data_IF_853026736195
#
_entry.id   IF_853026736195
#
_cell.length_a   1.000
_cell.length_b   1.000
_cell.length_c   1.000
_cell.angle_alpha   90.00
_cell.angle_beta   90.00
_cell.angle_gamma   90.00
#
_symmetry.space_group_name_H-M   'P 1'
#
loop_
_entity.id
_entity.type
_entity.pdbx_description
1 polymer ?
#
# COMPACT_ATOMS: atom_id res chain seq x y z
N UNK A 1 -16.56 14.46 -12.90
CA UNK A 1 -15.78 13.84 -12.90
C UNK A 1 -14.49 13.86 -12.42
N UNK A 2 -13.68 13.64 -11.57
CA UNK A 2 -12.47 14.21 -11.00
C UNK A 2 -11.14 13.58 -11.43
N UNK A 3 -10.44 13.75 -12.60
CA UNK A 3 -9.85 13.74 -13.35
C UNK A 3 -8.53 12.82 -12.22
N UNK A 4 -8.62 13.63 -10.70
CA UNK A 4 -7.25 13.26 -10.12
C UNK A 4 -7.68 12.60 -9.24
N UNK A 5 -8.77 11.71 -9.44
CA UNK A 5 -9.00 10.69 -8.14
C UNK A 5 -8.36 9.39 -8.20
N UNK A 6 -7.17 9.43 -6.95
CA UNK A 6 -6.56 8.11 -7.19
C UNK A 6 -7.06 7.03 -6.23
N UNK A 7 -6.70 5.51 -7.14
CA UNK A 7 -7.49 4.54 -6.61
C UNK A 7 -6.21 3.66 -5.64
N UNK A 8 -6.58 3.38 -4.24
CA UNK A 8 -5.44 2.60 -3.63
C UNK A 8 -5.61 1.18 -2.69
N UNK A 9 -5.13 0.54 -3.32
CA UNK A 9 -5.25 -0.88 -2.35
C UNK A 9 -4.74 -1.02 -1.11
N UNK A 10 -4.94 -1.69 0.06
CA UNK A 10 -5.22 -1.51 1.04
C UNK A 10 -4.85 -2.78 1.37
N UNK A 11 -3.84 -3.67 2.08
CA UNK A 11 -3.58 -4.80 2.27
C UNK A 11 -3.63 -5.43 3.25
N UNK A 12 -3.97 -5.75 4.63
CA UNK A 12 -3.86 -5.79 5.67
C UNK A 12 -4.88 -6.73 6.28
N UNK A 13 -4.51 -8.26 6.91
CA UNK A 13 -5.12 -9.10 7.86
C UNK A 13 -6.00 -8.65 8.61
N UNK A 14 -5.52 -7.15 9.29
CA UNK A 14 -6.49 -6.63 10.72
C UNK A 14 -7.45 -6.16 9.80
N UNK A 15 -8.68 -6.45 10.85
CA UNK A 15 -10.00 -5.64 10.06
C UNK A 15 -10.09 -4.55 10.54
N UNK A 16 -9.58 -4.07 11.70
CA UNK A 16 -9.56 -3.13 12.18
C UNK A 16 -8.94 -1.99 11.69
N UNK A 17 -7.43 -2.16 11.30
CA UNK A 17 -6.26 -1.35 10.71
C UNK A 17 -7.13 -0.95 9.38
N UNK A 18 -7.70 -2.24 8.51
CA UNK A 18 -8.04 -2.19 7.21
C UNK A 18 -9.26 -1.33 6.92
N UNK A 19 -10.28 -1.25 7.81
CA UNK A 19 -11.31 -0.18 7.86
C UNK A 19 -11.04 1.32 8.24
N UNK A 20 -9.90 1.14 9.11
CA UNK A 20 -9.69 2.21 9.61
C UNK A 20 -8.99 3.02 8.76
N UNK A 21 -8.18 2.45 7.90
CA UNK A 21 -7.23 3.31 6.90
C UNK A 21 -8.29 3.95 5.35
N UNK A 22 -8.88 2.18 5.61
CA UNK A 22 -10.26 2.54 4.43
C UNK A 22 -10.97 3.74 4.42
N UNK A 23 -12.09 4.01 5.62
CA UNK A 23 -12.54 5.44 6.08
C UNK A 23 -11.39 6.58 6.25
N UNK A 24 -10.78 6.67 6.68
CA UNK A 24 -9.75 7.94 6.56
C UNK A 24 -9.28 7.86 4.83
N UNK A 25 -8.82 7.50 4.65
CA UNK A 25 -8.28 7.36 2.75
C UNK A 25 -9.78 7.86 2.09
N UNK A 26 -10.75 7.63 2.03
CA UNK A 26 -12.07 7.53 1.32
C UNK A 26 -12.51 9.13 1.83
N UNK A 27 -12.34 9.50 2.99
CA UNK A 27 -12.17 10.87 3.46
C UNK A 27 -12.17 11.86 3.31
N UNK A 28 -10.74 11.82 2.56
CA UNK A 28 -9.39 12.42 2.16
C UNK A 28 -9.78 12.20 0.69
N UNK A 29 -10.98 11.92 -0.39
CA UNK A 29 -11.03 11.89 -1.97
C UNK A 29 -10.50 10.67 -2.36
N UNK A 30 -10.15 9.53 -1.57
CA UNK A 30 -9.34 8.47 -2.47
C UNK A 30 -10.79 7.43 -2.80
N UNK A 31 -10.61 6.71 -3.98
CA UNK A 31 -11.55 5.61 -4.08
C UNK A 31 -9.80 4.75 -3.74
N UNK A 32 -11.05 3.15 -2.84
CA UNK A 32 -9.85 2.46 -1.85
C UNK A 32 -10.88 1.10 -2.00
N UNK A 33 -9.99 0.20 -2.76
CA UNK A 33 -10.12 -0.95 -2.85
C UNK A 33 -9.62 -1.83 -1.59
N UNK A 34 -9.89 -2.85 -0.46
CA UNK A 34 -9.21 -3.84 0.42
C UNK A 34 -8.93 -5.20 -0.23
N UNK A 35 -8.33 -5.85 0.69
CA UNK A 35 -7.96 -6.91 0.65
C UNK A 35 -7.51 -7.65 1.94
N UNK A 36 -7.51 -8.49 2.40
CA UNK A 36 -7.10 -9.52 3.89
C UNK A 36 -6.24 -10.13 3.82
N UNK A 37 -5.73 -10.38 2.54
CA UNK A 37 -4.32 -11.10 2.81
C UNK A 37 -3.68 -11.24 0.96
N UNK A 38 -2.30 -12.14 0.52
CA UNK A 38 -1.87 -11.84 -0.64
C UNK A 38 -2.85 -12.19 -1.38
N UNK A 39 -3.51 -13.12 -1.72
CA UNK A 39 -4.22 -14.41 -2.13
C UNK A 39 -5.77 -13.45 -3.19
N UNK A 40 -6.35 -12.63 -1.96
CA UNK A 40 -7.21 -11.20 -2.48
C UNK A 40 -6.33 -10.46 -2.73
N UNK A 41 -5.28 -9.87 -2.85
CA UNK A 41 -5.00 -8.57 -3.09
C UNK A 41 -4.40 -9.01 -4.78
N UNK A 42 -3.85 -10.15 -5.01
CA UNK A 42 -3.83 -10.89 -6.28
C UNK A 42 -5.01 -10.98 -7.50
N UNK A 43 -5.91 -11.17 -6.37
CA UNK A 43 -7.74 -11.36 -7.54
C UNK A 43 -7.78 -10.25 -7.99
N UNK A 44 -7.76 -8.85 -6.61
CA UNK A 44 -8.15 -7.36 -7.05
C UNK A 44 -7.08 -6.87 -7.89
N UNK A 45 -5.86 -7.59 -7.77
CA UNK A 45 -4.86 -6.59 -9.43
C UNK A 45 -5.47 -7.32 -10.46
N UNK A 46 -6.03 -8.60 -10.48
CA UNK A 46 -6.27 -8.65 -12.32
C UNK A 46 -7.22 -8.21 -12.35
N UNK A 47 -8.14 -7.29 -11.66
CA UNK A 47 -9.46 -6.69 -12.13
C UNK A 47 -8.86 -5.33 -12.20
N UNK A 48 -8.39 -4.60 -11.39
CA UNK A 48 -8.71 -3.02 -11.04
C UNK A 48 -7.11 -2.61 -11.55
N UNK A 49 -6.48 -1.67 -12.03
CA UNK A 49 -5.23 -0.93 -12.13
C UNK A 49 -5.50 -0.17 -10.85
N UNK A 50 -4.34 -0.05 -9.77
CA UNK A 50 -4.21 0.89 -8.89
C UNK A 50 -3.04 1.45 -8.90
N UNK A 51 -3.49 2.80 -8.34
CA UNK A 51 -2.44 4.03 -8.52
C UNK A 51 -0.78 3.68 -7.21
N UNK A 52 -1.50 3.26 -6.02
CA UNK A 52 -0.89 3.06 -5.33
C UNK A 52 -0.77 1.28 -4.27
N UNK A 53 -0.39 1.05 -3.77
CA UNK A 53 -0.94 -0.35 -2.97
C UNK A 53 -0.05 0.46 -1.53
N UNK A 54 -0.73 -0.47 -0.52
CA UNK A 54 -0.53 -0.46 0.99
C UNK A 54 -0.14 -1.51 1.79
N UNK A 55 1.10 -2.41 1.48
CA UNK A 55 1.30 -3.70 1.87
C UNK A 55 1.41 -4.19 3.26
N UNK A 56 0.69 -4.88 4.14
CA UNK A 56 1.45 -5.36 5.19
C UNK A 56 2.03 -5.98 5.27
N UNK A 57 3.20 -6.72 5.40
CA UNK A 57 4.38 -7.41 5.61
C UNK A 57 4.24 -8.73 6.46
N UNK A 58 3.13 -8.88 7.66
CA UNK A 58 3.00 -9.61 8.43
C UNK A 58 1.38 -10.42 7.88
N UNK A 59 1.63 -11.06 6.83
CA UNK A 59 0.18 -11.46 6.62
C UNK A 59 0.08 -12.89 6.94
N UNK A 60 -1.16 -13.68 7.42
CA UNK A 60 -0.74 -15.49 7.43
C UNK A 60 -0.95 -15.64 5.25
N UNK A 61 -0.24 -16.70 5.25
CA UNK A 61 0.32 -17.19 4.11
C UNK A 61 1.24 -16.23 3.23
N UNK A 62 1.37 -15.84 2.51
CA UNK A 62 2.28 -15.13 1.45
C UNK A 62 2.62 -14.00 2.34
N UNK A 63 3.71 -13.68 2.63
CA UNK A 63 3.98 -11.84 3.32
C UNK A 63 3.69 -11.12 2.55
N UNK A 64 3.73 -9.67 2.99
CA UNK A 64 4.12 -8.47 1.91
C UNK A 64 5.37 -8.71 1.44
N UNK A 65 6.23 -8.94 1.95
CA UNK A 65 7.14 -8.67 0.79
C UNK A 65 7.48 -9.95 -0.15
N UNK A 66 6.95 -11.49 -0.20
CA UNK A 66 7.30 -11.67 -0.91
C UNK A 66 6.24 -11.12 -2.12
N UNK A 67 5.09 -10.57 -1.75
CA UNK A 67 4.20 -10.00 -2.50
C UNK A 67 4.59 -8.66 -3.31
N UNK A 68 5.38 -8.36 -2.23
CA UNK A 68 6.16 -6.80 -3.48
C UNK A 68 7.11 -7.23 -4.78
N UNK A 69 8.12 -8.21 -4.05
CA UNK A 69 8.68 -8.55 -5.42
C UNK A 69 7.90 -9.15 -6.21
N UNK A 70 6.69 -10.40 -6.65
CA UNK A 70 5.97 -10.54 -7.58
C UNK A 70 5.77 -9.78 -8.17
N UNK A 71 4.75 -8.27 -7.45
CA UNK A 71 4.36 -6.88 -7.92
C UNK A 71 5.31 -6.38 -8.82
N UNK A 72 6.49 -6.26 -8.07
CA UNK A 72 7.57 -5.39 -8.90
C UNK A 72 8.27 -6.16 -9.73
N UNK A 73 7.98 -7.54 -10.66
CA UNK A 73 8.40 -8.02 -11.54
C UNK A 73 8.14 -7.19 -12.58
N UNK A 74 6.66 -6.84 -12.91
CA UNK A 74 5.80 -6.49 -14.25
C UNK A 74 4.93 -5.27 -13.71
N UNK A 75 5.41 -4.46 -12.75
CA UNK A 75 4.08 -3.74 -12.48
C UNK A 75 4.93 -2.57 -11.70
N UNK A 76 4.83 -0.98 -12.34
CA UNK A 76 5.59 -0.53 -11.78
C UNK A 76 4.90 0.73 -10.68
N UNK A 77 3.28 -0.28 -10.10
CA UNK A 77 2.85 0.66 -9.22
C UNK A 77 3.80 0.72 -7.74
N UNK A 78 3.62 1.64 -7.74
CA UNK A 78 4.39 2.14 -5.98
C UNK A 78 3.92 1.86 -5.09
N UNK A 79 4.40 1.14 -3.75
CA UNK A 79 4.01 0.00 -2.78
C UNK A 79 4.77 0.71 -1.29
N UNK A 80 3.87 0.77 -0.37
CA UNK A 80 4.15 1.20 0.58
C UNK A 80 3.71 -0.15 1.61
N UNK A 81 5.47 -0.53 2.41
CA UNK A 81 5.20 -1.09 3.27
C UNK A 81 4.62 -0.69 4.56
N UNK A 82 3.69 -1.78 5.07
CA UNK A 82 3.31 -1.28 6.81
C UNK A 82 4.09 -2.36 7.86
N UNK A 83 5.21 -1.91 8.63
CA UNK A 83 6.24 -2.98 9.68
C UNK A 83 5.60 -2.82 10.74
N UNK A 84 5.91 -4.05 11.16
CA UNK A 84 5.98 -4.04 12.76
C UNK A 84 7.21 -3.07 13.06
N UNK A 85 7.27 -2.53 14.51
CA UNK A 85 7.75 -1.29 15.04
C UNK A 85 8.82 -2.32 15.28
N UNK A 86 9.91 -1.14 15.36
CA UNK A 86 11.82 -2.01 15.18
C UNK A 86 12.12 -2.96 14.06
N UNK A 87 11.51 -3.18 13.32
CA UNK A 87 11.79 -4.09 12.11
C UNK A 87 12.73 -3.68 10.76
N UNK A 88 14.08 -3.44 11.74
CA UNK A 88 14.57 -2.60 10.42
C UNK A 88 15.47 -3.39 9.19
N UNK A 89 15.38 -5.22 9.56
CA UNK A 89 16.01 -6.07 8.73
C UNK A 89 14.85 -5.92 7.28
N UNK A 90 13.27 -6.04 8.03
CA UNK A 90 12.66 -6.44 7.02
C UNK A 90 12.32 -4.72 5.93
N UNK A 91 12.39 -3.95 6.49
CA UNK A 91 12.68 -2.70 6.01
C UNK A 91 13.41 -2.49 4.75
N UNK A 92 14.96 -2.81 5.46
CA UNK A 92 15.59 -3.03 4.68
C UNK A 92 15.32 -4.03 2.87
N UNK A 93 15.15 -4.98 3.69
CA UNK A 93 14.72 -6.05 2.81
C UNK A 93 13.49 -5.43 1.35
N UNK A 94 12.41 -4.87 2.28
CA UNK A 94 11.08 -4.27 1.61
C UNK A 94 11.56 -3.26 0.34
N UNK A 95 12.63 -2.22 0.88
CA UNK A 95 13.43 -1.15 -0.09
C UNK A 95 14.29 -2.06 -1.08
N UNK A 96 15.08 -2.98 -1.07
CA UNK A 96 16.04 -3.97 -2.31
C UNK A 96 14.55 -4.54 -2.70
N UNK A 97 13.51 -4.91 -2.51
CA UNK A 97 12.76 -5.68 -3.30
C UNK A 97 12.10 -4.53 -3.81
N UNK A 98 12.28 -2.93 -3.98
CA UNK A 98 11.56 -1.80 -4.67
C UNK A 98 10.55 -1.43 -4.24
N UNK A 99 10.17 -1.45 -2.83
CA UNK A 99 9.08 -0.56 -2.39
C UNK A 99 9.58 1.13 -2.29
N UNK A 100 8.59 1.77 -2.67
CA UNK A 100 9.09 3.17 -2.10
C UNK A 100 8.89 3.43 -1.42
N UNK A 101 8.46 3.27 -0.06
CA UNK A 101 8.41 3.55 1.42
C UNK A 101 7.51 2.97 2.20
N UNK A 102 8.14 3.24 3.38
CA UNK A 102 7.55 1.93 4.53
C UNK A 102 7.05 2.92 5.74
N UNK A 103 5.97 2.09 6.37
CA UNK A 103 5.52 2.89 7.63
C UNK A 103 5.72 2.01 8.63
N UNK A 104 6.31 1.78 10.17
CA UNK A 104 6.14 1.53 10.91
C UNK A 104 4.64 1.55 11.85
N UNK A 105 3.90 0.02 12.05
CA UNK A 105 3.04 0.57 13.10
C UNK A 105 3.66 0.43 14.45
N UNK A 106 2.27 0.46 15.07
CA UNK A 106 1.30 1.93 15.13
C UNK A 106 1.84 3.13 14.29
N UNK A 107 0.88 3.73 13.54
CA UNK A 107 1.06 4.71 12.52
C UNK A 107 -0.32 5.52 12.80
N UNK A 108 0.01 6.46 12.87
CA UNK A 108 -0.79 8.08 12.71
C UNK A 108 -1.42 7.56 11.10
N UNK A 109 -2.72 7.77 11.07
CA UNK A 109 -3.19 7.73 9.38
C UNK A 109 -3.17 8.69 8.96
N UNK A 110 -2.94 10.29 9.39
CA UNK A 110 -2.78 11.34 8.79
C UNK A 110 -0.78 10.92 8.12
N UNK A 111 -0.17 10.47 8.44
CA UNK A 111 1.15 10.01 8.32
C UNK A 111 1.02 9.10 7.06
N UNK A 112 0.24 8.38 7.39
CA UNK A 112 0.10 7.40 6.14
C UNK A 112 -0.14 8.34 5.00
N UNK A 113 -1.23 9.13 4.83
CA UNK A 113 -1.85 9.99 4.07
C UNK A 113 -0.87 10.62 2.77
N UNK A 114 0.01 11.33 4.18
CA UNK A 114 1.00 12.38 3.62
C UNK A 114 2.14 11.39 2.80
N UNK A 115 3.09 10.11 3.40
CA UNK A 115 3.53 9.52 2.58
C UNK A 115 2.67 8.99 1.20
N UNK A 116 1.51 8.71 0.95
CA UNK A 116 0.68 8.67 -0.19
C UNK A 116 0.77 9.89 -1.01
N UNK A 117 0.89 10.56 -0.44
CA UNK A 117 0.46 12.11 -1.37
C UNK A 117 1.93 12.44 -2.14
N UNK A 118 2.76 11.97 -1.10
CA UNK A 118 4.28 12.55 -1.12
C UNK A 118 4.45 11.49 -2.85
N UNK A 119 4.27 10.27 -3.30
CA UNK A 119 4.16 9.60 -3.92
C UNK A 119 3.90 9.67 -4.92
N UNK A 120 2.25 9.65 -4.94
CA UNK A 120 1.65 10.63 -5.63
C UNK A 120 1.92 12.22 -6.76
N UNK A 121 2.18 12.78 -5.97
CA UNK A 121 3.14 14.24 -6.20
C UNK A 121 4.11 13.76 -7.33
N UNK A 122 5.24 12.64 -6.76
CA UNK A 122 6.37 12.54 -7.90
C UNK A 122 5.65 11.76 -8.88
N UNK A 123 4.74 11.00 -9.03
CA UNK A 123 4.26 10.40 -10.57
C UNK A 123 3.43 11.22 -11.59
N UNK A 124 2.84 12.13 -10.94
CA UNK A 124 2.04 13.33 -11.45
C UNK A 124 2.67 14.38 -11.74
N UNK A 125 3.93 14.45 -12.16
CA UNK A 125 5.03 15.92 -11.90
C UNK A 125 4.61 16.31 -13.54
N UNK A 126 3.67 17.49 -12.84
CA UNK A 126 3.44 18.47 -14.31
C UNK A 126 4.73 18.84 -15.46
N UNK A 127 4.55 19.09 -16.37
CA UNK A 127 5.61 18.75 -17.35
C UNK A 127 5.55 20.37 -17.81
#
# INVERSE_FOLDING_TARGET
MNKNTFHILVVDDDDRIRELVKEYLVGNNFLVTTAKDASDAKKRLQIVKFDILVLDIMMPGESGLSLTKEIKKNNPTPIILLTAKGETHDRIEGLELGADDYLGKPFEPKELLLRIKNILNKIQKPI
#
